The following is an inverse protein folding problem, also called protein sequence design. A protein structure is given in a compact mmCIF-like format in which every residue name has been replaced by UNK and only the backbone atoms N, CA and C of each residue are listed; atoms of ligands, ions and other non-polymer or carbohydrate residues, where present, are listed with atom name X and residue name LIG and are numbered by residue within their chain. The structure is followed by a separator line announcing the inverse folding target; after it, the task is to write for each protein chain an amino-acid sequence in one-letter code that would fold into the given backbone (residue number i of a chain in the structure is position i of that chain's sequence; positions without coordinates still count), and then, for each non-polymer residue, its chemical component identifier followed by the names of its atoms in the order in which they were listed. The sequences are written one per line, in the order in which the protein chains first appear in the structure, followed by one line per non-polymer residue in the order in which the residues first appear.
data_IF_292641176095
#
_entry.id   IF_292641176095
#
_cell.length_a   1.000
_cell.length_b   1.000
_cell.length_c   1.000
_cell.angle_alpha   90.00
_cell.angle_beta   90.00
_cell.angle_gamma   90.00
#
_symmetry.space_group_name_H-M   'P 1'
#
loop_
_entity.id
_entity.type
_entity.pdbx_description
1 polymer ?
#
# COMPACT_ATOMS: atom_id res chain seq x y z
N UNK A 1 -24.69 -1.11 8.44
CA UNK A 1 -23.67 -2.03 9.42
C UNK A 1 -22.45 -2.19 8.88
N UNK A 2 -21.38 -1.79 9.32
CA UNK A 2 -19.81 -1.86 9.35
C UNK A 2 -19.50 -3.10 10.11
N UNK A 3 -18.98 -4.04 9.33
CA UNK A 3 -17.97 -5.09 9.99
C UNK A 3 -16.95 -4.71 10.43
N UNK A 4 -16.66 -4.94 11.58
CA UNK A 4 -15.65 -4.56 13.09
C UNK A 4 -14.58 -5.90 12.60
N UNK A 5 -13.88 -5.85 12.26
CA UNK A 5 -12.40 -6.86 11.69
C UNK A 5 -12.39 -7.41 13.25
N UNK A 6 -12.32 -8.48 13.81
CA UNK A 6 -12.21 -9.35 14.86
C UNK A 6 -10.31 -9.03 14.78
N UNK A 7 -9.96 -8.24 15.78
CA UNK A 7 -8.50 -8.66 16.24
C UNK A 7 -8.40 -9.38 17.22
N UNK A 8 -7.54 -10.25 17.31
CA UNK A 8 -6.09 -10.32 18.13
C UNK A 8 -6.45 -10.67 19.80
N UNK A 9 -7.04 -11.84 20.44
CA UNK A 9 -7.21 -11.92 21.77
C UNK A 9 -6.78 -13.29 22.44
N UNK A 10 -6.24 -14.59 21.26
CA UNK A 10 -5.46 -15.31 21.94
C UNK A 10 -4.47 -15.75 21.92
N UNK A 11 -3.35 -14.67 21.79
CA UNK A 11 -1.87 -15.08 22.04
C UNK A 11 -1.44 -14.22 23.14
N UNK A 12 -1.95 -14.27 24.18
CA UNK A 12 -1.39 -13.47 25.69
C UNK A 12 -0.83 -14.20 26.36
N UNK A 13 -0.58 -15.96 26.50
CA UNK A 13 -0.03 -16.72 27.63
C UNK A 13 1.93 -16.54 26.95
N UNK A 14 2.33 -16.25 26.19
CA UNK A 14 3.59 -16.55 25.74
C UNK A 14 5.02 -15.63 25.68
N UNK A 15 4.62 -14.20 25.19
CA UNK A 15 5.32 -13.19 24.40
C UNK A 15 6.04 -12.12 25.56
N UNK A 16 6.81 -11.76 25.52
CA UNK A 16 7.01 -10.85 26.36
C UNK A 16 7.85 -10.21 26.92
N UNK A 17 8.68 -9.10 27.53
CA UNK A 17 9.80 -8.56 27.77
C UNK A 17 10.19 -8.29 28.98
N UNK A 18 9.89 -8.32 30.14
CA UNK A 18 10.26 -8.16 31.27
C UNK A 18 11.56 -8.58 31.59
N UNK A 19 11.89 -9.71 31.11
CA UNK A 19 13.99 -9.35 31.38
C UNK A 19 14.51 -10.38 30.09
N UNK A 20 15.71 -10.17 30.30
CA UNK A 20 16.67 -10.95 29.09
C UNK A 20 15.57 -12.24 28.60
N UNK A 21 15.58 -13.11 29.66
CA UNK A 21 14.99 -14.64 29.41
C UNK A 21 14.32 -14.40 28.52
N UNK A 22 12.82 -13.58 28.88
CA UNK A 22 11.69 -13.62 28.32
C UNK A 22 12.12 -13.58 27.12
N UNK A 23 12.31 -12.32 26.74
CA UNK A 23 12.88 -12.18 25.36
C UNK A 23 13.25 -12.59 24.48
N UNK A 24 14.45 -13.37 25.15
CA UNK A 24 14.84 -15.11 24.21
C UNK A 24 13.68 -15.28 23.76
N UNK A 25 13.00 -16.25 24.81
CA UNK A 25 11.65 -17.02 24.84
C UNK A 25 11.13 -16.40 23.79
N UNK A 26 10.26 -15.00 23.78
CA UNK A 26 10.32 -14.53 22.73
C UNK A 26 9.97 -14.61 21.01
N UNK A 27 11.46 -14.37 21.17
CA UNK A 27 12.23 -14.70 19.98
C UNK A 27 12.30 -16.12 19.30
N UNK A 28 12.49 -17.19 20.59
CA UNK A 28 12.02 -18.69 20.18
C UNK A 28 10.40 -18.61 19.39
N UNK A 29 9.34 -18.20 20.17
CA UNK A 29 8.30 -18.27 20.18
C UNK A 29 7.91 -17.73 18.14
N UNK A 30 8.25 -16.71 18.62
CA UNK A 30 8.35 -16.09 16.61
C UNK A 30 9.60 -17.25 15.48
N UNK A 31 10.13 -17.73 16.08
CA UNK A 31 10.88 -18.30 15.17
C UNK A 31 10.01 -19.18 14.33
N UNK A 32 10.71 -19.20 12.85
CA UNK A 32 9.75 -20.16 12.11
C UNK A 32 9.11 -19.62 11.44
N UNK A 33 7.98 -18.29 12.22
CA UNK A 33 6.89 -17.43 11.71
C UNK A 33 7.42 -16.63 10.61
N UNK A 34 6.34 -15.96 9.91
CA UNK A 34 6.70 -14.89 8.59
C UNK A 34 7.66 -13.66 9.02
N UNK A 35 8.77 -14.00 8.62
CA UNK A 35 9.73 -12.63 8.64
C UNK A 35 9.01 -11.34 9.12
N UNK A 36 8.28 -10.76 7.92
CA UNK A 36 7.62 -9.77 8.48
C UNK A 36 6.71 -9.28 9.53
N UNK A 37 5.92 -10.43 9.84
CA UNK A 37 5.43 -10.80 11.15
C UNK A 37 6.50 -10.59 12.00
N UNK A 38 7.45 -11.36 12.62
CA UNK A 38 8.19 -11.53 13.69
C UNK A 38 8.55 -10.00 13.05
N UNK A 39 9.16 -9.06 12.30
CA UNK A 39 9.64 -7.87 12.70
C UNK A 39 8.77 -6.55 13.04
N UNK A 40 7.28 -6.95 12.85
CA UNK A 40 6.58 -6.18 13.09
C UNK A 40 6.01 -6.58 14.91
N UNK A 41 6.09 -7.51 15.09
CA UNK A 41 5.86 -7.56 16.21
C UNK A 41 7.27 -7.60 17.43
N UNK A 42 8.35 -7.70 16.79
CA UNK A 42 9.69 -7.81 17.78
C UNK A 42 9.52 -5.64 17.67
N UNK A 43 9.32 -5.11 16.58
CA UNK A 43 9.58 -3.73 16.76
C UNK A 43 8.31 -2.83 17.39
N UNK A 44 6.98 -3.95 17.79
CA UNK A 44 6.00 -3.02 18.90
C UNK A 44 6.50 -3.38 20.16
N UNK A 45 7.56 -4.57 20.19
CA UNK A 45 8.43 -4.85 21.69
C UNK A 45 9.39 -3.79 22.30
N UNK A 46 10.18 -3.45 21.06
CA UNK A 46 11.16 -2.22 21.30
C UNK A 46 10.96 -1.12 21.67
N UNK A 47 9.56 -0.32 20.60
CA UNK A 47 8.51 0.74 21.05
C UNK A 47 8.01 0.74 22.52
N UNK A 48 7.67 -0.65 22.99
CA UNK A 48 6.74 -0.58 24.24
C UNK A 48 7.79 -0.96 25.47
N UNK A 49 9.53 -1.50 25.21
CA UNK A 49 10.10 -1.58 25.98
C UNK A 49 10.71 -0.58 26.60
N UNK A 50 11.15 0.65 24.97
CA UNK A 50 11.53 2.60 25.20
C UNK A 50 10.45 2.70 26.25
N UNK A 51 9.04 2.57 25.94
CA UNK A 51 7.63 3.44 26.78
C UNK A 51 8.27 3.02 28.10
N UNK A 52 8.41 1.54 28.54
CA UNK A 52 8.29 1.19 29.98
C UNK A 52 9.66 1.61 30.93
N UNK A 53 10.92 1.92 30.08
CA UNK A 53 11.86 1.90 30.40
C UNK A 53 11.66 3.18 31.16
N UNK A 54 11.18 4.48 30.55
CA UNK A 54 11.13 5.68 30.95
C UNK A 54 9.82 6.09 32.14
N UNK A 55 8.98 5.10 32.04
CA UNK A 55 8.29 5.35 33.18
C UNK A 55 8.48 4.40 34.81
N UNK A 56 9.77 3.73 34.79
CA UNK A 56 10.00 2.57 35.73
C UNK A 56 10.96 3.22 36.69
N UNK A 57 11.07 3.06 38.10
CA UNK A 57 11.34 3.77 39.01
C UNK A 57 12.49 2.78 39.31
N UNK A 58 12.12 1.47 39.22
CA UNK A 58 12.94 0.68 40.09
C UNK A 58 13.97 -0.07 39.24
N UNK A 59 15.33 0.03 40.03
CA UNK A 59 16.79 -0.08 39.27
C UNK A 59 16.96 -1.48 39.00
N UNK A 60 16.28 -2.42 39.45
CA UNK A 60 17.03 -3.73 39.56
C UNK A 60 15.55 -4.38 37.59
N UNK A 61 14.46 -3.40 38.09
CA UNK A 61 13.20 -3.99 36.98
C UNK A 61 14.02 -2.84 35.86
N UNK A 62 15.06 -2.05 35.57
CA UNK A 62 15.40 -1.22 34.57
C UNK A 62 16.69 -1.83 34.13
N UNK A 63 17.28 -2.38 34.65
CA UNK A 63 18.35 -3.52 34.63
C UNK A 63 17.87 -4.75 33.52
N UNK A 64 16.72 -4.95 33.88
CA UNK A 64 16.16 -6.04 33.35
C UNK A 64 15.59 -6.14 31.71
N UNK A 65 15.02 -4.94 31.77
CA UNK A 65 14.31 -3.88 30.87
C UNK A 65 15.08 -3.94 29.79
N UNK A 66 16.13 -3.05 30.15
CA UNK A 66 17.92 -2.66 29.41
C UNK A 66 18.30 -3.95 28.33
N UNK A 67 18.26 -5.03 29.59
CA UNK A 67 18.92 -6.31 28.70
C UNK A 67 17.87 -6.68 27.97
N UNK A 68 16.71 -7.13 28.09
CA UNK A 68 15.48 -6.96 27.14
C UNK A 68 15.46 -6.78 25.36
N UNK A 69 15.64 -5.11 25.84
CA UNK A 69 15.50 -4.13 24.70
C UNK A 69 16.52 -4.76 24.13
N UNK A 70 17.89 -4.92 24.30
CA UNK A 70 18.92 -4.97 23.81
C UNK A 70 19.13 -6.64 22.85
N UNK A 71 17.91 -7.54 23.24
CA UNK A 71 18.09 -8.78 22.55
C UNK A 71 17.25 -8.28 21.26
N UNK A 72 15.98 -7.54 21.19
CA UNK A 72 15.39 -7.18 20.54
C UNK A 72 15.73 -6.31 19.15
N UNK A 73 16.61 -4.98 19.94
CA UNK A 73 17.45 -3.98 18.89
C UNK A 73 18.74 -5.35 17.78
N UNK A 74 19.32 -5.80 18.79
CA UNK A 74 20.05 -6.65 18.05
C UNK A 74 19.61 -7.47 17.20
N UNK A 75 18.65 -8.10 17.31
CA UNK A 75 17.58 -8.48 16.46
C UNK A 75 17.29 -8.19 15.15
N UNK A 76 16.51 -6.36 15.36
CA UNK A 76 16.20 -5.63 14.48
C UNK A 76 17.42 -4.86 13.97
N UNK A 77 18.37 -4.94 13.93
CA UNK A 77 19.84 -4.52 13.55
C UNK A 77 20.43 -5.58 12.46
N UNK A 78 20.54 -6.50 13.18
CA UNK A 78 20.53 -8.09 12.11
C UNK A 78 19.43 -8.22 10.94
N UNK A 79 18.38 -7.85 11.35
CA UNK A 79 17.67 -7.61 10.10
C UNK A 79 17.61 -6.71 9.10
N UNK A 80 17.96 -5.86 9.16
CA UNK A 80 18.07 -4.99 8.32
C UNK A 80 19.69 -4.69 7.46
N UNK A 81 20.42 -5.40 8.41
CA UNK A 81 22.40 -5.75 8.15
C UNK A 81 21.84 -6.76 7.03
N UNK A 82 21.50 -7.42 7.08
CA UNK A 82 21.14 -9.09 6.40
C UNK A 82 19.75 -9.02 5.46
N UNK A 83 19.33 -7.73 5.46
CA UNK A 83 18.46 -7.67 4.46
C UNK A 83 17.08 -9.04 4.37
N UNK A 84 16.93 -8.97 5.42
CA UNK A 84 16.08 -10.47 5.80
C UNK A 84 14.44 -10.31 5.69
N UNK A 85 14.32 -9.31 5.04
CA UNK A 85 12.95 -8.49 4.48
C UNK A 85 13.00 -9.65 3.22
N UNK A 86 13.70 -9.74 2.30
CA UNK A 86 14.22 -10.77 1.33
C UNK A 86 13.85 -11.76 1.67
N UNK A 87 14.02 -12.63 2.60
CA UNK A 87 13.74 -14.04 3.00
C UNK A 87 12.09 -14.17 3.26
N UNK A 88 11.48 -13.21 2.99
CA UNK A 88 9.90 -13.24 3.37
C UNK A 88 8.95 -14.51 2.27
N UNK A 89 8.29 -15.93 2.71
CA UNK A 89 7.82 -16.56 2.03
C UNK A 89 6.33 -16.28 1.29
N UNK A 90 6.10 -15.66 0.29
CA UNK A 90 4.79 -15.10 0.24
C UNK A 90 3.71 -16.31 -0.26
N UNK A 91 2.65 -16.23 0.06
CA UNK A 91 1.66 -17.15 0.10
C UNK A 91 1.32 -16.81 -1.33
N UNK A 92 0.78 -18.24 -1.85
CA UNK A 92 0.26 -18.25 -3.15
C UNK A 92 -1.50 -18.58 -3.11
N UNK A 93 -1.82 -18.10 -4.12
CA UNK A 93 -3.42 -18.16 -4.27
C UNK A 93 -3.51 -19.43 -4.22
N UNK A 94 -4.85 -20.27 -3.60
CA UNK A 94 -5.10 -21.46 -4.00
C UNK A 94 -5.40 -22.01 -4.87
N UNK A 95 -6.00 -21.12 -5.81
CA UNK A 95 -6.02 -21.59 -6.89
C UNK A 95 -4.90 -21.78 -7.60
N UNK A 96 -3.80 -21.18 -7.44
CA UNK A 96 -2.47 -21.88 -8.57
C UNK A 96 -2.02 -22.53 -7.63
N UNK A 97 -1.88 -23.17 -6.22
CA UNK A 97 -1.83 -24.45 -5.95
C UNK A 97 -2.24 -25.37 -6.23
N UNK A 98 -3.80 -25.50 -6.44
CA UNK A 98 -4.73 -26.30 -6.66
C UNK A 98 -4.16 -26.68 -8.17
N UNK A 99 -4.63 -25.77 -8.93
CA UNK A 99 -3.78 -25.63 -10.93
C UNK A 99 -2.51 -26.61 -10.77
N UNK A 100 -1.38 -26.57 -9.79
CA UNK A 100 -0.23 -27.79 -10.21
C UNK A 100 -0.50 -28.94 -9.10
N UNK A 101 -1.86 -29.80 -8.75
CA UNK A 101 -1.61 -30.32 -7.69
C UNK A 101 -1.07 -31.66 -8.95
N UNK A 102 -1.83 -31.56 -9.66
CA UNK A 102 -1.59 -32.88 -10.71
C UNK A 102 -0.18 -33.28 -10.88
N UNK A 103 0.05 -32.04 -11.45
CA UNK A 103 1.85 -32.53 -11.42
C UNK A 103 2.39 -32.87 -10.52
N UNK A 104 2.04 -31.84 -9.05
CA UNK A 104 2.76 -32.78 -8.00
C UNK A 104 2.23 -34.20 -7.47
N UNK A 105 0.92 -34.66 -7.71
CA UNK A 105 0.90 -36.04 -7.89
C UNK A 105 1.95 -36.79 -9.08
N UNK A 106 2.10 -36.35 -10.34
CA UNK A 106 2.74 -37.13 -10.92
C UNK A 106 4.48 -37.09 -10.25
N UNK A 107 5.18 -36.22 -10.02
CA UNK A 107 6.37 -36.21 -8.94
C UNK A 107 6.15 -36.83 -7.85
N UNK A 108 5.22 -37.23 -7.18
CA UNK A 108 4.98 -38.24 -6.03
C UNK A 108 5.37 -36.92 -4.81
N UNK A 109 4.80 -35.50 -4.72
CA UNK A 109 5.14 -34.56 -4.06
C UNK A 109 3.47 -34.00 -3.25
N UNK A 110 2.46 -34.68 -3.80
CA UNK A 110 1.36 -33.47 -3.24
C UNK A 110 1.27 -33.93 -1.89
N UNK A 111 1.21 -32.99 -0.97
CA UNK A 111 0.67 -33.63 0.34
C UNK A 111 -0.45 -32.58 0.64
N UNK A 112 -1.54 -33.05 0.92
CA UNK A 112 -2.84 -32.43 1.40
C UNK A 112 -2.99 -31.59 2.98
N UNK A 113 -1.85 -31.94 3.45
CA UNK A 113 -2.11 -31.25 4.68
C UNK A 113 -2.23 -29.85 5.06
N UNK A 114 -1.08 -29.43 4.18
CA UNK A 114 -0.84 -27.47 3.72
C UNK A 114 -2.28 -27.05 3.09
N UNK A 115 -2.92 -27.83 2.24
CA UNK A 115 -3.41 -27.66 1.29
C UNK A 115 -4.88 -27.39 2.01
N UNK A 116 -4.93 -28.89 2.21
CA UNK A 116 -6.75 -28.84 3.31
C UNK A 116 -6.87 -27.47 4.45
N UNK A 117 -5.70 -27.41 4.93
CA UNK A 117 -5.71 -26.41 6.10
C UNK A 117 -5.76 -24.81 5.23
N UNK A 118 -5.13 -24.43 4.53
CA UNK A 118 -5.42 -23.29 3.95
C UNK A 118 -6.61 -23.33 3.25
N UNK A 119 -7.26 -24.10 2.62
CA UNK A 119 -8.70 -24.07 2.03
C UNK A 119 -9.43 -23.99 2.87
N UNK A 120 -9.40 -24.90 4.48
CA UNK A 120 -10.65 -24.04 5.67
C UNK A 120 -10.11 -22.82 5.94
N UNK A 121 -9.13 -22.04 6.41
CA UNK A 121 -9.13 -21.18 6.48
C UNK A 121 -9.39 -19.86 4.78
N UNK A 122 -10.01 -20.61 3.97
CA UNK A 122 -10.12 -19.72 2.67
C UNK A 122 -9.11 -18.95 2.35
N UNK A 123 -7.78 -19.60 2.17
CA UNK A 123 -6.75 -18.80 1.87
C UNK A 123 -6.36 -17.16 2.51
N UNK A 124 -6.60 -17.44 3.49
CA UNK A 124 -6.39 -16.42 4.76
C UNK A 124 -5.27 -17.00 5.41
N UNK A 125 -3.80 -16.50 4.97
CA UNK A 125 -2.41 -16.82 5.51
C UNK A 125 -2.19 -16.64 6.88
N UNK A 126 -3.38 -15.38 7.45
CA UNK A 126 -3.14 -15.34 8.91
C UNK A 126 -3.50 -15.72 9.76
N UNK A 127 -5.07 -16.68 9.82
CA UNK A 127 -5.39 -17.49 10.34
C UNK A 127 -4.88 -18.85 10.81
N UNK A 128 -3.75 -19.27 9.77
CA UNK A 128 -2.63 -20.29 9.93
C UNK A 128 -1.48 -20.38 10.80
N UNK A 129 -1.94 -18.80 11.54
CA UNK A 129 -0.78 -18.87 12.84
C UNK A 129 -1.52 -19.43 14.01
N UNK A 130 -2.76 -19.90 14.13
CA UNK A 130 -3.09 -20.87 14.94
C UNK A 130 -4.18 -21.94 14.86
N UNK A 131 -4.06 -22.15 13.39
CA UNK A 131 -4.20 -23.80 13.07
C UNK A 131 -2.75 -24.37 13.45
N UNK A 132 -3.48 -25.71 14.24
CA UNK A 132 -2.03 -26.61 14.52
C UNK A 132 -2.23 -27.68 13.33
N UNK A 133 -0.46 -28.29 13.18
CA UNK A 133 -0.05 -29.13 12.41
C UNK A 133 -0.86 -30.71 13.25
N UNK A 134 -2.14 -31.49 12.49
CA UNK A 134 -2.03 -32.61 12.72
C UNK A 134 -0.98 -33.74 13.52
N UNK A 135 -0.86 -34.10 15.00
CA UNK A 135 0.16 -34.20 15.58
C UNK A 135 1.52 -33.55 15.90
N UNK A 136 0.84 -31.85 15.57
CA UNK A 136 2.15 -30.94 15.88
C UNK A 136 2.31 -30.50 16.90
N UNK A 137 3.19 -30.23 17.64
CA UNK A 137 2.86 -29.14 18.51
C UNK A 137 3.37 -27.41 18.12
N UNK A 138 3.20 -27.68 17.10
CA UNK A 138 3.08 -26.04 15.78
C UNK A 138 2.12 -25.52 15.38
N UNK A 139 2.15 -24.39 14.34
CA UNK A 139 1.23 -24.60 13.49
C UNK A 139 1.15 -23.96 12.64
N UNK A 140 0.51 -24.18 11.30
CA UNK A 140 0.84 -24.70 9.67
C UNK A 140 1.51 -23.58 9.12
N UNK A 141 1.55 -22.09 9.77
CA UNK A 141 2.45 -21.08 9.48
C UNK A 141 3.85 -21.65 9.80
N UNK A 142 4.18 -22.05 10.74
CA UNK A 142 5.63 -22.10 11.56
C UNK A 142 6.06 -23.35 10.27
N UNK A 143 5.47 -24.24 10.37
CA UNK A 143 5.53 -25.98 9.85
C UNK A 143 5.97 -25.67 8.26
N UNK A 144 5.14 -24.77 7.56
CA UNK A 144 5.27 -24.59 6.03
C UNK A 144 6.86 -23.97 6.27
N UNK A 145 6.47 -22.44 6.98
CA UNK A 145 8.16 -22.28 6.29
C UNK A 145 9.59 -23.22 6.92
N UNK A 146 9.32 -24.00 7.60
CA UNK A 146 10.24 -24.46 8.04
C UNK A 146 10.76 -25.64 6.81
N UNK A 147 9.71 -26.12 6.52
CA UNK A 147 9.86 -27.53 5.47
C UNK A 147 10.28 -26.43 3.73
N UNK A 148 9.79 -24.80 3.72
CA UNK A 148 10.22 -24.59 2.39
C UNK A 148 11.51 -23.99 2.56
N UNK A 149 11.94 -23.45 4.13
CA UNK A 149 13.72 -23.33 4.14
C UNK A 149 14.33 -24.65 3.86
N UNK A 150 13.96 -25.68 3.92
CA UNK A 150 14.88 -26.90 3.94
C UNK A 150 14.72 -27.33 2.56
N UNK A 151 13.93 -26.83 1.63
CA UNK A 151 13.49 -27.15 0.19
C UNK A 151 14.67 -26.34 -0.44
N UNK A 152 14.39 -24.81 0.06
CA UNK A 152 15.28 -23.76 -0.98
C UNK A 152 16.85 -24.42 -0.54
N UNK A 153 17.28 -24.22 0.12
CA UNK A 153 18.07 -24.83 0.98
C UNK A 153 19.19 -25.85 0.25
N UNK A 154 18.53 -26.99 -0.06
CA UNK A 154 18.64 -28.03 -0.48
C UNK A 154 18.50 -27.90 -2.16
N UNK A 155 18.02 -26.61 -3.02
CA UNK A 155 17.83 -26.02 -4.18
C UNK A 155 18.68 -25.04 -4.47
N UNK A 156 19.68 -24.59 -3.38
CA UNK A 156 20.28 -23.56 -3.29
C UNK A 156 21.94 -24.57 -3.31
N UNK A 157 22.20 -25.77 -2.52
CA UNK A 157 23.23 -26.08 -2.39
C UNK A 157 23.29 -27.13 -3.49
N UNK A 158 22.61 -27.83 -4.00
CA UNK A 158 22.42 -28.89 -5.27
C UNK A 158 22.25 -27.68 -6.53
N UNK A 159 22.24 -26.41 -6.51
CA UNK A 159 22.15 -25.48 -7.61
C UNK A 159 20.75 -26.35 -8.83
N UNK A 160 19.86 -26.44 -8.34
CA UNK A 160 18.58 -27.00 -8.96
C UNK A 160 17.83 -25.94 -9.52
N UNK A 161 17.58 -25.78 -10.69
CA UNK A 161 16.85 -25.32 -11.47
C UNK A 161 15.31 -24.91 -11.07
N UNK A 162 14.75 -23.68 -10.85
CA UNK A 162 13.03 -23.39 -10.90
C UNK A 162 12.23 -24.17 -11.47
N UNK A 163 12.93 -24.93 -12.83
CA UNK A 163 12.05 -24.95 -13.92
C UNK A 163 13.35 -26.47 -14.69
N UNK A 164 12.22 -27.30 -15.53
CA UNK A 164 12.69 -27.89 -15.97
C UNK A 164 13.02 -27.63 -17.52
N UNK A 165 14.29 -27.54 -18.03
CA UNK A 165 15.40 -27.03 -18.71
C UNK A 165 15.11 -28.27 -19.93
N UNK A 166 15.21 -29.96 -19.62
CA UNK A 166 15.63 -30.84 -20.44
C UNK A 166 14.25 -30.97 -21.45
N UNK A 167 14.40 -31.51 -22.63
CA UNK A 167 13.83 -31.90 -23.57
C UNK A 167 12.47 -33.18 -22.89
N UNK A 168 11.13 -32.62 -23.23
CA UNK A 168 10.29 -33.88 -22.86
C UNK A 168 8.79 -33.28 -22.03
N UNK A 169 7.55 -33.69 -21.92
CA UNK A 169 6.58 -33.27 -21.66
C UNK A 169 6.64 -32.22 -20.61
N UNK A 170 7.47 -32.66 -19.57
CA UNK A 170 7.78 -31.53 -18.33
C UNK A 170 8.59 -29.94 -18.79
N UNK A 171 9.04 -29.92 -19.87
CA UNK A 171 9.74 -29.01 -20.36
C UNK A 171 9.00 -27.54 -20.12
N UNK A 172 10.12 -26.30 -19.58
CA UNK A 172 9.16 -25.33 -19.11
C UNK A 172 8.40 -25.25 -17.66
N UNK A 173 7.91 -26.29 -16.98
CA UNK A 173 7.35 -26.75 -15.71
C UNK A 173 8.55 -26.44 -15.07
N UNK A 174 7.73 -26.09 -13.67
CA UNK A 174 8.25 -26.47 -12.42
C UNK A 174 9.31 -27.77 -12.08
N UNK A 175 9.97 -27.57 -11.67
CA UNK A 175 10.97 -28.78 -10.97
C UNK A 175 10.38 -29.50 -9.71
N UNK A 176 10.56 -30.93 -9.55
CA UNK A 176 10.22 -31.93 -8.35
C UNK A 176 10.27 -31.04 -7.37
N UNK A 177 11.87 -30.02 -7.02
CA UNK A 177 12.03 -29.40 -5.76
C UNK A 177 10.87 -28.17 -5.96
N UNK A 178 11.18 -27.28 -7.15
CA UNK A 178 10.07 -26.15 -7.46
C UNK A 178 8.30 -26.24 -6.64
N UNK A 179 7.95 -27.93 -7.31
CA UNK A 179 6.85 -28.17 -6.68
C UNK A 179 6.20 -28.65 -5.33
N UNK A 180 7.37 -28.73 -4.72
CA UNK A 180 7.30 -28.81 -3.55
C UNK A 180 7.23 -27.69 -2.74
N UNK A 181 7.93 -26.72 -2.95
CA UNK A 181 7.41 -25.26 -2.33
C UNK A 181 6.22 -24.81 -3.36
N UNK A 182 5.43 -25.28 -4.55
CA UNK A 182 4.04 -24.31 -4.56
C UNK A 182 2.67 -25.44 -4.02
N UNK A 183 2.79 -26.66 -3.63
CA UNK A 183 2.39 -27.52 -2.79
C UNK A 183 2.42 -26.40 -1.25
N UNK A 184 3.35 -26.14 -0.73
CA UNK A 184 3.40 -25.60 0.25
C UNK A 184 3.19 -23.78 0.13
N UNK A 185 2.71 -23.63 -1.12
CA UNK A 185 2.14 -21.99 -1.14
C UNK A 185 2.95 -20.81 -1.24
N UNK A 186 3.95 -21.31 -1.73
CA UNK A 186 5.47 -20.97 -2.68
C UNK A 186 6.08 -20.70 -3.54
N UNK A 187 6.60 -19.68 -4.19
CA UNK A 187 7.32 -19.73 -5.42
C UNK A 187 8.01 -18.56 -5.67
N UNK A 188 9.37 -18.38 -5.64
CA UNK A 188 9.70 -17.31 -6.04
C UNK A 188 9.65 -16.14 -7.06
N UNK A 189 8.84 -16.71 -8.32
CA UNK A 189 8.46 -16.39 -9.28
C UNK A 189 6.79 -16.74 -9.58
N UNK A 190 6.06 -16.14 -8.55
CA UNK A 190 4.33 -15.96 -8.81
C UNK A 190 3.51 -15.84 -9.99
N UNK A 191 4.35 -14.53 -10.62
CA UNK A 191 3.97 -13.92 -11.86
C UNK A 191 4.32 -14.94 -13.34
N UNK A 192 4.76 -16.16 -13.23
CA UNK A 192 5.15 -16.90 -14.15
C UNK A 192 4.81 -18.14 -14.13
N UNK A 193 4.38 -18.55 -12.19
CA UNK A 193 3.84 -19.52 -12.31
C UNK A 193 2.17 -19.25 -12.47
N UNK A 194 1.46 -17.81 -12.64
CA UNK A 194 0.28 -17.53 -12.88
C UNK A 194 0.09 -18.00 -14.46
N UNK A 195 0.98 -17.96 -15.35
CA UNK A 195 0.81 -17.91 -16.71
C UNK A 195 1.11 -19.58 -16.87
N UNK A 196 1.71 -20.25 -16.23
CA UNK A 196 1.89 -21.75 -16.52
C UNK A 196 0.74 -22.36 -16.06
N UNK A 197 0.31 -21.86 -14.73
CA UNK A 197 -1.64 -23.01 -14.45
C UNK A 197 -2.22 -23.11 -15.24
N UNK A 198 -2.43 -22.42 -16.68
CA UNK A 198 -3.22 -22.69 -17.72
C UNK A 198 -2.75 -23.93 -18.52
N UNK A 199 -1.44 -23.31 -18.90
CA UNK A 199 -0.95 -24.96 -19.53
C UNK A 199 -0.50 -26.29 -18.81
N UNK A 200 -0.43 -26.26 -17.32
CA UNK A 200 -0.18 -27.01 -16.87
C UNK A 200 -1.72 -27.87 -16.23
N UNK A 201 -3.15 -27.44 -16.50
CA UNK A 201 -4.19 -27.99 -16.36
C UNK A 201 -4.64 -28.41 -17.49
N UNK A 202 -4.08 -27.48 -18.59
CA UNK A 202 -4.18 -28.54 -20.15
C UNK A 202 -3.50 -29.56 -20.26
N UNK A 203 -2.29 -29.60 -20.10
CA UNK A 203 -1.32 -30.64 -20.58
C UNK A 203 -1.45 -31.88 -19.95
N UNK A 204 -2.61 -31.86 -18.50
CA UNK A 204 -2.28 -32.64 -17.79
C UNK A 204 -4.02 -33.34 -17.30
N UNK A 205 -4.93 -32.74 -18.15
CA UNK A 205 -6.70 -33.15 -18.30
C UNK A 205 -6.73 -33.83 -18.68
N UNK A 206 -6.54 -35.52 -18.29
CA UNK A 206 -6.93 -36.68 -18.57
C UNK A 206 -7.92 -36.77 -17.04
N UNK A 207 -9.72 -37.25 -17.48
CA UNK A 207 -10.44 -37.07 -16.33
C UNK A 207 -10.16 -37.42 -14.82
N UNK A 208 -10.92 -36.62 -14.50
CA UNK A 208 -10.67 -37.25 -12.99
C UNK A 208 -12.70 -36.71 -12.23
N UNK A 209 -13.04 -37.44 -12.64
CA UNK A 209 -14.69 -37.65 -11.53
C UNK A 209 -14.80 -37.81 -11.06
N UNK A 210 -13.90 -37.01 -9.45
CA UNK A 210 -13.96 -36.97 -8.33
C UNK A 210 -13.79 -35.51 -7.19
N UNK A 211 -14.84 -34.09 -8.20
CA UNK A 211 -14.47 -33.18 -7.39
C UNK A 211 -15.58 -33.21 -6.54
N UNK A 212 -16.43 -34.06 -6.81
CA UNK A 212 -18.28 -33.67 -5.41
C UNK A 212 -18.01 -33.91 -4.21
N UNK A 213 -16.86 -34.94 -3.28
CA UNK A 213 -16.94 -35.39 -2.33
C UNK A 213 -16.39 -34.77 -0.92
N UNK A 214 -15.20 -33.77 -1.39
CA UNK A 214 -14.35 -32.82 -0.15
C UNK A 214 -15.44 -31.61 0.56
N UNK A 215 -16.48 -31.33 -0.44
CA UNK A 215 -17.10 -29.86 0.43
C UNK A 215 -18.21 -29.96 1.13
N UNK A 216 -18.63 -31.11 2.16
CA UNK A 216 -19.18 -31.81 3.18
C UNK A 216 -18.79 -30.74 4.70
N UNK A 217 -18.83 -29.88 4.93
CA UNK A 217 -18.73 -29.50 6.13
C UNK A 217 -19.07 -30.10 7.27
N UNK A 218 -18.29 -30.90 8.37
CA UNK A 218 -18.91 -30.69 10.17
C UNK A 218 -19.50 -29.83 11.02
N UNK A 219 -20.16 -29.75 11.15
CA UNK A 219 -21.63 -29.16 12.22
C UNK A 219 -21.58 -29.23 13.90
N UNK A 220 -21.93 -27.87 14.55
CA UNK A 220 -22.12 -28.07 15.81
C UNK A 220 -21.46 -27.90 17.04
N UNK A 221 -21.34 -27.14 18.45
CA UNK A 221 -21.08 -26.79 19.76
C UNK A 221 -21.12 -26.27 20.32
N UNK A 222 -22.21 -25.64 20.91
CA UNK A 222 -23.03 -25.21 21.76
C UNK A 222 -21.52 -24.57 22.83
N UNK A 223 -21.44 -23.54 23.41
CA UNK A 223 -22.57 -22.36 24.29
C UNK A 223 -21.98 -22.29 25.29
N UNK A 224 -22.07 -21.06 26.13
CA UNK A 224 -22.38 -20.64 27.34
C UNK A 224 -22.13 -18.74 27.00
N UNK A 225 -22.78 -18.12 27.81
CA UNK A 225 -23.16 -16.40 28.36
C UNK A 225 -22.82 -16.03 29.37
N UNK A 226 -22.76 -14.45 29.63
CA UNK A 226 -22.68 -14.20 30.64
C UNK A 226 -20.85 -13.38 31.24
N UNK A 227 -20.87 -12.32 31.24
CA UNK A 227 -21.64 -10.64 31.83
C UNK A 227 -20.56 -9.45 31.86
N UNK A 228 -21.28 -8.62 31.86
CA UNK A 228 -20.66 -7.61 31.66
C UNK A 228 -20.27 -6.87 33.23
N UNK A 229 -18.58 -6.27 32.83
CA UNK A 229 -18.73 -4.54 33.59
C UNK A 229 -17.29 -4.03 33.85
N UNK A 230 -17.03 -3.43 32.71
CA UNK A 230 -16.89 -1.55 32.65
C UNK A 230 -16.86 -0.92 33.50
N UNK A 231 -15.55 -0.06 33.58
CA UNK A 231 -14.65 1.06 33.89
C UNK A 231 -13.38 0.82 33.72
N UNK A 232 -12.84 1.09 32.89
CA UNK A 232 -12.37 2.76 32.81
C UNK A 232 -11.15 3.92 33.46
N UNK A 233 -10.20 3.88 32.74
CA UNK A 233 -9.55 5.32 33.33
C UNK A 233 -8.29 4.62 32.40
N UNK A 234 -7.85 5.55 31.21
CA UNK A 234 -7.05 6.90 31.21
C UNK A 234 -5.28 6.99 31.93
N UNK A 235 -4.40 6.71 31.79
CA UNK A 235 -3.82 7.89 30.81
C UNK A 235 -2.62 8.58 31.91
N UNK A 236 -1.49 8.89 31.87
CA UNK A 236 -0.56 9.45 30.28
C UNK A 236 0.40 9.58 30.85
N UNK A 237 1.24 9.56 29.70
CA UNK A 237 2.84 10.44 29.62
C UNK A 237 3.79 10.28 30.75
N UNK A 238 5.10 10.54 30.54
CA UNK A 238 6.04 11.86 30.32
C UNK A 238 7.22 11.27 29.47
N UNK A 239 7.23 11.73 28.26
CA UNK A 239 8.75 12.51 27.91
C UNK A 239 9.20 13.57 28.90
N UNK A 240 10.69 13.96 28.68
CA UNK A 240 11.43 14.56 27.58
C UNK A 240 12.71 14.41 26.78
N UNK A 241 13.26 14.89 25.96
CA UNK A 241 13.93 15.87 25.80
C UNK A 241 15.70 15.07 24.77
N UNK A 242 16.10 15.40 23.76
CA UNK A 242 16.92 15.72 22.29
C UNK A 242 18.23 15.93 22.91
N UNK A 243 19.19 15.47 21.88
CA UNK A 243 20.22 16.07 20.88
C UNK A 243 20.72 15.49 20.12
N UNK A 244 20.71 16.52 18.42
CA UNK A 244 21.62 16.47 17.35
C UNK A 244 22.72 14.72 17.16
N UNK A 245 22.88 15.12 16.33
CA UNK A 245 22.40 15.54 14.62
C UNK A 245 23.76 14.30 13.22
N UNK A 246 23.44 13.96 12.25
CA UNK A 246 24.14 14.16 10.87
C UNK A 246 22.98 14.66 9.59
N UNK A 247 24.06 15.29 8.66
CA UNK A 247 22.85 15.46 7.08
C UNK A 247 23.14 14.96 6.25
N UNK A 248 22.76 14.71 4.86
CA UNK A 248 23.10 14.28 3.93
C UNK A 248 21.23 14.30 2.74
N UNK A 249 21.76 14.89 1.93
CA UNK A 249 20.71 15.01 0.52
C UNK A 249 18.60 15.35 0.99
N UNK A 250 18.66 15.10 1.74
CA UNK A 250 17.48 15.21 2.35
C UNK A 250 17.02 16.96 2.66
N UNK A 251 18.21 17.60 2.37
CA UNK A 251 18.11 19.02 2.59
C UNK A 251 17.74 19.48 2.54
N UNK A 252 17.51 19.45 0.56
CA UNK A 252 16.84 20.18 -0.42
C UNK A 252 15.25 20.40 -0.44
N UNK A 253 14.86 18.76 -0.25
CA UNK A 253 13.83 18.25 -0.66
C UNK A 253 12.71 18.89 1.04
N UNK A 254 13.77 18.74 2.14
CA UNK A 254 13.29 19.24 3.40
C UNK A 254 13.49 20.56 3.19
N UNK A 255 14.42 21.56 2.59
CA UNK A 255 14.06 23.08 2.31
C UNK A 255 13.01 23.20 2.04
N UNK A 256 12.62 22.75 0.98
CA UNK A 256 11.48 23.22 0.16
C UNK A 256 9.80 22.89 0.80
N UNK A 257 10.16 21.90 1.10
CA UNK A 257 8.84 21.29 2.31
C UNK A 257 9.00 22.36 3.45
N UNK A 258 10.22 22.60 3.92
CA UNK A 258 10.43 23.76 5.18
C UNK A 258 9.31 24.95 5.09
N UNK A 259 9.69 25.46 3.36
CA UNK A 259 9.37 27.03 2.79
C UNK A 259 7.89 26.69 3.03
N UNK A 260 7.42 25.69 2.20
CA UNK A 260 5.93 25.36 2.63
C UNK A 260 5.21 24.83 3.52
N UNK A 261 6.05 24.43 4.85
CA UNK A 261 5.73 24.11 6.26
C UNK A 261 5.20 25.23 6.56
N UNK A 262 6.28 26.18 6.61
CA UNK A 262 5.83 27.89 7.07
C UNK A 262 4.50 28.16 6.71
N UNK A 263 3.63 28.17 5.53
CA UNK A 263 2.86 28.49 5.30
C UNK A 263 1.05 28.01 6.02
N UNK A 264 1.17 26.57 6.14
CA UNK A 264 0.03 26.00 6.80
C UNK A 264 0.08 25.43 8.01
N UNK A 265 -0.79 25.99 8.68
CA UNK A 265 -0.79 25.94 9.97
C UNK A 265 -1.96 25.40 10.54
N UNK A 266 -1.81 25.10 11.84
CA UNK A 266 -3.16 24.66 12.84
C UNK A 266 -3.10 25.60 14.30
N UNK A 267 -2.65 26.25 14.66
CA UNK A 267 -2.69 26.71 15.89
C UNK A 267 -3.48 27.32 16.38
N UNK A 268 -4.71 27.64 15.76
CA UNK A 268 -5.55 28.40 15.75
C UNK A 268 -6.73 28.51 14.68
N UNK A 269 -8.21 28.70 14.96
CA UNK A 269 -9.48 28.50 14.21
C UNK A 269 -9.43 29.70 13.01
N UNK A 270 -8.44 30.82 12.88
CA UNK A 270 -7.68 31.58 11.92
C UNK A 270 -6.94 31.40 11.05
N UNK A 271 -5.73 31.02 11.88
CA UNK A 271 -5.12 29.92 11.23
C UNK A 271 -4.97 28.57 9.93
N UNK A 272 -6.45 27.52 10.66
CA UNK A 272 -6.66 26.84 9.65
C UNK A 272 -7.40 27.53 8.65
N UNK A 273 -8.71 28.51 8.62
CA UNK A 273 -8.85 29.15 7.85
C UNK A 273 -8.28 29.39 6.64
N UNK A 274 -6.98 30.33 7.36
CA UNK A 274 -5.84 30.52 5.95
C UNK A 274 -5.27 29.65 5.28
N UNK A 275 -5.35 28.21 6.43
CA UNK A 275 -4.71 27.14 5.85
C UNK A 275 -5.15 26.52 4.20
N UNK A 276 -6.62 26.56 4.86
CA UNK A 276 -8.04 26.06 3.95
C UNK A 276 -7.86 26.98 2.43
N UNK A 277 -7.83 28.16 2.71
CA UNK A 277 -7.58 29.23 1.75
C UNK A 277 -6.45 28.96 0.82
N UNK A 278 -5.11 28.66 1.94
CA UNK A 278 -3.54 28.66 0.42
C UNK A 278 -3.93 27.49 0.45
N UNK A 279 -5.06 26.45 0.20
CA UNK A 279 -4.94 25.10 -0.46
C UNK A 279 -5.78 25.35 -1.67
N UNK A 280 -6.76 25.94 -1.78
CA UNK A 280 -8.09 26.17 -2.66
C UNK A 280 -7.39 26.68 -3.84
N UNK A 281 -7.87 25.97 -4.82
CA UNK A 281 -7.51 25.99 -6.23
C UNK A 281 -7.08 25.04 -6.47
N UNK A 282 -6.13 24.10 -5.73
CA UNK A 282 -5.07 23.13 -5.72
C UNK A 282 -5.77 21.80 -5.77
N UNK A 283 -5.29 20.77 -6.06
CA UNK A 283 -5.75 19.38 -6.63
C UNK A 283 -5.98 18.80 -5.21
N UNK A 284 -7.79 18.52 -5.45
CA UNK A 284 -8.82 18.44 -4.16
C UNK A 284 -7.86 16.68 -3.55
N UNK A 285 -7.21 16.08 -4.43
CA UNK A 285 -6.33 15.21 -3.65
C UNK A 285 -5.55 15.33 -2.49
N UNK A 286 -4.75 16.48 -2.95
CA UNK A 286 -3.92 17.29 -2.33
C UNK A 286 -4.25 17.85 -1.35
N UNK A 287 -5.45 18.94 -1.32
CA UNK A 287 -5.75 19.63 -0.63
C UNK A 287 -6.42 18.42 1.18
N UNK A 288 -7.14 17.20 0.36
CA UNK A 288 -7.01 16.16 1.73
C UNK A 288 -5.99 15.61 2.35
N UNK A 289 -4.99 15.42 1.31
CA UNK A 289 -3.57 14.90 1.94
C UNK A 289 -2.76 16.01 3.13
N UNK A 290 -2.99 16.85 2.61
CA UNK A 290 -2.67 18.26 3.32
C UNK A 290 -3.09 18.38 4.93
N UNK A 291 -4.84 18.45 4.53
CA UNK A 291 -5.40 18.65 5.76
C UNK A 291 -5.59 17.49 6.69
N UNK A 292 -5.42 16.10 6.34
CA UNK A 292 -5.43 15.01 7.16
C UNK A 292 -4.08 15.39 7.90
N UNK A 293 -3.48 15.70 7.03
CA UNK A 293 -1.69 15.62 7.75
C UNK A 293 -2.00 16.75 8.71
N UNK A 294 -2.68 17.94 8.65
CA UNK A 294 -2.54 19.21 9.82
C UNK A 294 -3.10 18.51 10.81
N UNK A 295 -4.58 17.65 10.75
CA UNK A 295 -5.24 16.86 11.57
C UNK A 295 -4.29 16.21 12.81
N UNK A 296 -3.44 15.25 11.96
CA UNK A 296 -3.06 14.39 12.62
C UNK A 296 -1.76 14.95 13.30
N UNK A 297 -0.62 15.96 13.12
CA UNK A 297 -0.28 16.85 13.59
C UNK A 297 -0.42 17.68 14.98
N UNK A 298 -1.68 18.32 14.38
CA UNK A 298 -2.55 18.80 15.80
C UNK A 298 -2.90 17.62 16.78
N UNK A 299 -3.27 16.93 16.72
CA UNK A 299 -3.61 15.66 17.83
C UNK A 299 -2.61 15.53 18.40
N UNK A 300 -1.26 15.25 17.81
CA UNK A 300 0.05 14.89 18.24
C UNK A 300 0.41 15.84 19.49
N UNK A 301 0.43 17.61 18.51
CA UNK A 301 0.44 18.40 19.67
C UNK A 301 -0.15 18.49 20.80
N UNK A 302 -1.84 18.61 20.65
CA UNK A 302 -2.64 18.17 22.02
C UNK A 302 -2.22 17.06 23.07
N UNK A 303 -1.97 16.10 22.64
CA UNK A 303 -1.50 14.78 23.20
C UNK A 303 -0.72 15.37 23.79
N UNK A 304 0.80 16.28 23.67
CA UNK A 304 1.90 16.56 24.25
C UNK A 304 1.45 17.47 24.80
N UNK A 305 0.68 18.31 25.08
CA UNK A 305 0.77 19.61 25.46
C UNK A 305 0.00 19.74 26.71
N UNK A 306 0.47 20.25 28.16
CA UNK A 306 -0.18 20.72 29.17
C UNK A 306 -1.26 22.28 29.19
N UNK A 307 -0.64 22.98 28.27
CA UNK A 307 -1.10 24.43 28.46
C UNK A 307 -3.03 23.87 27.70
N UNK A 308 -3.88 24.07 28.54
CA UNK A 308 -5.40 24.34 28.22
C UNK A 308 -5.43 25.04 27.17
N UNK A 309 -5.19 26.61 26.98
CA UNK A 309 -5.83 27.44 26.26
C UNK A 309 -5.06 27.51 24.85
N UNK A 310 -3.93 26.81 24.56
CA UNK A 310 -3.20 26.15 23.45
C UNK A 310 -4.20 24.82 22.73
N UNK A 311 -4.58 23.49 24.07
CA UNK A 311 -5.59 22.66 23.12
C UNK A 311 -7.10 23.35 23.03
N UNK A 312 -7.50 24.41 23.55
CA UNK A 312 -8.98 25.06 23.06
C UNK A 312 -8.75 25.29 22.05
N UNK A 313 -7.51 26.28 21.75
CA UNK A 313 -7.70 26.69 19.53
C UNK A 313 -7.25 25.56 18.82
N UNK A 314 -6.25 24.93 18.94
CA UNK A 314 -5.75 23.56 18.42
C UNK A 314 -7.30 22.94 18.17
N UNK A 315 -7.58 22.75 19.46
CA UNK A 315 -9.14 22.27 19.40
C UNK A 315 -10.08 22.31 17.87
N UNK A 316 -10.08 24.12 18.59
CA UNK A 316 -11.38 24.63 17.43
C UNK A 316 -10.81 24.86 16.10
N UNK A 317 -9.51 24.27 15.60
CA UNK A 317 -8.35 24.37 14.38
C UNK A 317 -8.98 23.23 13.53
N UNK A 318 -9.05 21.88 14.48
CA UNK A 318 -9.26 20.45 13.81
C UNK A 318 -10.42 20.41 13.84
N UNK A 319 -11.81 21.01 14.25
CA UNK A 319 -13.09 21.00 14.19
C UNK A 319 -12.98 22.12 12.71
N UNK A 320 -12.43 22.88 12.38
CA UNK A 320 -12.58 23.51 10.62
C UNK A 320 -11.98 22.75 9.51
N UNK A 321 -10.93 21.80 10.44
CA UNK A 321 -10.41 20.72 9.60
C UNK A 321 -11.24 19.70 9.20
N UNK A 322 -11.65 19.14 10.12
CA UNK A 322 -12.97 17.63 10.18
C UNK A 322 -14.14 18.39 9.69
N UNK A 323 -14.75 19.44 9.37
CA UNK A 323 -16.03 20.18 8.72
C UNK A 323 -15.35 19.72 7.37
N UNK A 324 -14.71 20.45 7.14
CA UNK A 324 -13.82 20.21 5.35
C UNK A 324 -13.69 18.63 5.31
N UNK A 325 -12.92 18.03 5.92
CA UNK A 325 -13.07 16.52 5.60
C UNK A 325 -14.12 15.95 5.99
N UNK A 326 -15.10 15.84 6.21
CA UNK A 326 -16.58 15.59 6.30
C UNK A 326 -17.18 15.97 5.06
N UNK A 327 -17.28 17.22 4.54
CA UNK A 327 -17.55 17.91 3.35
C UNK A 327 -17.07 17.09 1.75
N UNK A 328 -15.91 17.09 1.93
CA UNK A 328 -15.38 16.39 1.13
C UNK A 328 -15.32 14.85 1.12
N UNK A 329 -15.89 13.81 1.98
CA UNK A 329 -16.60 12.54 1.92
C UNK A 329 -17.78 12.32 1.60
N UNK A 330 -18.88 13.46 2.45
CA UNK A 330 -19.92 13.47 1.98
C UNK A 330 -20.61 14.39 0.74
N UNK A 331 -19.97 14.61 0.05
CA UNK A 331 -19.95 15.20 -1.36
C UNK A 331 -19.09 14.65 -2.87
N UNK A 332 -18.43 13.69 -2.19
CA UNK A 332 -17.54 12.64 -3.22
C UNK A 332 -16.58 13.28 -3.65
N UNK A 333 -16.17 14.70 -3.25
CA UNK A 333 -15.22 15.91 -4.08
C UNK A 333 -13.92 15.05 -4.33
N UNK A 334 -13.50 13.81 -4.30
CA UNK A 334 -12.53 12.83 -4.85
C UNK A 334 -12.60 13.13 -6.63
N UNK A 335 -13.52 13.02 -7.01
CA UNK A 335 -14.62 12.73 -8.34
C UNK A 335 -13.98 14.36 -9.06
N UNK A 336 -14.12 15.32 -8.44
CA UNK A 336 -13.95 16.52 -8.70
C UNK A 336 -12.20 16.64 -9.44
N UNK A 337 -11.59 15.65 -9.04
CA UNK A 337 -10.00 15.58 -9.36
C UNK A 337 -9.63 16.06 -10.66
N UNK A 338 -8.84 17.26 -10.86
CA UNK A 338 -8.38 16.80 -12.20
C UNK A 338 -7.04 16.25 -12.65
N UNK A 339 -7.21 14.85 -12.45
CA UNK A 339 -5.84 13.79 -12.70
C UNK A 339 -5.07 14.65 -14.10
N UNK A 340 -3.40 14.33 -13.87
CA UNK A 340 -2.75 14.54 -14.61
C UNK A 340 -2.57 13.90 -15.64
N UNK A 341 -2.26 14.31 -17.29
CA UNK A 341 -2.03 13.50 -18.07
C UNK A 341 -0.64 13.21 -18.29
N UNK A 342 0.29 12.48 -18.65
CA UNK A 342 1.64 12.16 -19.06
C UNK A 342 1.63 13.24 -19.76
N UNK A 343 3.02 13.50 -19.59
CA UNK A 343 3.70 14.61 -20.58
C UNK A 343 3.47 13.95 -21.99
N UNK A 344 3.80 12.97 -22.76
CA UNK A 344 4.00 12.27 -24.01
C UNK A 344 2.50 12.38 -24.42
N UNK A 345 1.37 11.76 -23.74
CA UNK A 345 0.38 12.06 -23.88
C UNK A 345 -0.21 13.82 -24.38
N UNK A 346 -0.36 14.26 -23.47
CA UNK A 346 -0.08 15.78 -24.16
C UNK A 346 0.57 16.23 -25.30
N UNK A 347 2.13 16.30 -25.40
CA UNK A 347 2.31 15.78 -26.80
C UNK A 347 1.85 15.24 -27.65
N UNK A 348 1.94 14.12 -28.01
CA UNK A 348 0.69 13.52 -28.50
C UNK A 348 -0.59 14.18 -29.75
N UNK A 349 -0.81 15.31 -28.72
CA UNK A 349 -2.28 15.80 -29.29
C UNK A 349 -1.97 17.09 -29.73
N UNK A 350 -0.88 18.11 -29.75
CA UNK A 350 -0.29 19.10 -30.18
C UNK A 350 -0.75 19.54 -31.25
N UNK A 351 -1.03 18.22 -32.82
CA UNK A 351 -1.31 18.60 -33.76
C UNK A 351 -2.74 18.69 -34.09
N UNK A 352 -3.35 18.02 -33.33
CA UNK A 352 -5.25 17.98 -33.33
C UNK A 352 -5.49 19.16 -32.72
N UNK A 353 -4.69 19.87 -31.49
CA UNK A 353 -4.94 21.17 -31.14
C UNK A 353 -4.58 22.31 -31.84
N UNK A 354 -3.73 22.62 -33.30
CA UNK A 354 -3.15 23.28 -34.16
C UNK A 354 -4.32 23.06 -35.33
N UNK A 355 -4.52 22.36 -35.42
CA UNK A 355 -5.71 21.43 -36.37
C UNK A 355 -7.24 22.27 -35.84
N UNK A 356 -7.72 22.43 -35.04
CA UNK A 356 -8.66 22.89 -33.97
C UNK A 356 -8.00 24.59 -33.64
N UNK A 357 -7.11 24.93 -33.95
CA UNK A 357 -7.03 26.35 -33.81
C UNK A 357 -6.31 26.58 -32.32
N UNK A 358 -6.17 25.41 -31.83
CA UNK A 358 -6.44 26.35 -30.20
C UNK A 358 -4.99 26.99 -29.89
N UNK A 359 -5.72 27.80 -29.28
CA UNK A 359 -4.15 28.71 -28.93
C UNK A 359 -2.91 27.88 -28.17
N UNK A 360 -1.75 28.18 -27.93
CA UNK A 360 -1.00 27.92 -27.23
C UNK A 360 -1.08 28.42 -25.86
N UNK A 361 -1.31 27.83 -24.75
CA UNK A 361 -1.60 28.72 -23.17
C UNK A 361 -0.17 28.50 -22.33
N UNK A 362 0.77 27.88 -22.96
CA UNK A 362 1.79 27.94 -22.18
C UNK A 362 2.08 26.76 -21.55
N UNK A 363 1.29 26.18 -20.95
CA UNK A 363 0.99 24.69 -20.19
C UNK A 363 2.37 23.98 -20.61
N UNK A 364 1.98 23.55 -21.80
CA UNK A 364 2.75 22.70 -22.14
C UNK A 364 4.18 22.48 -22.15
N UNK A 365 4.87 23.48 -22.21
CA UNK A 365 5.97 24.23 -22.38
C UNK A 365 6.45 24.54 -20.50
N UNK A 366 5.83 24.82 -19.91
CA UNK A 366 5.96 24.76 -18.71
C UNK A 366 6.09 23.29 -18.03
N UNK A 367 5.31 22.40 -18.51
CA UNK A 367 5.10 21.08 -18.48
C UNK A 367 6.47 20.06 -18.46
N UNK A 368 6.65 21.14 -19.77
CA UNK A 368 8.36 20.19 -20.24
C UNK A 368 9.50 20.58 -19.33
N UNK A 369 9.52 22.15 -18.82
CA UNK A 369 10.55 22.27 -18.06
C UNK A 369 10.71 21.51 -16.85
N UNK A 370 9.50 20.84 -15.99
CA UNK A 370 9.33 20.28 -15.03
C UNK A 370 9.48 18.55 -15.43
N UNK A 371 9.76 18.33 -16.81
CA UNK A 371 10.13 16.89 -17.22
C UNK A 371 8.58 16.53 -16.77
N UNK A 372 7.41 16.55 -16.74
CA UNK A 372 6.23 15.78 -16.79
C UNK A 372 6.05 15.78 -14.96
N UNK A 373 6.66 16.27 -14.21
CA UNK A 373 6.58 15.80 -12.57
C UNK A 373 5.60 17.19 -12.38
N UNK A 374 4.54 16.72 -12.47
CA UNK A 374 2.87 17.80 -12.01
C UNK A 374 3.32 18.36 -10.52
N UNK A 375 4.32 17.39 -9.63
CA UNK A 375 4.45 18.32 -7.82
C UNK A 375 4.70 19.94 -7.81
N UNK A 376 6.02 18.96 -8.91
CA UNK A 376 7.17 20.90 -9.44
C UNK A 376 6.09 21.89 -9.46
N UNK A 377 5.15 22.04 -10.53
CA UNK A 377 4.15 22.92 -11.58
C UNK A 377 3.70 23.74 -9.41
N UNK A 378 3.49 23.35 -8.42
CA UNK A 378 3.11 24.11 -7.26
C UNK A 378 4.13 24.62 -7.04
N UNK A 379 5.01 25.01 -7.07
CA UNK A 379 6.26 26.02 -7.19
C UNK A 379 6.76 26.85 -8.16
N UNK A 380 6.28 26.96 -9.17
CA UNK A 380 6.33 27.16 -10.74
C UNK A 380 5.29 28.23 -10.96
N UNK A 381 5.47 29.72 -10.68
CA UNK A 381 4.39 30.72 -10.61
C UNK A 381 3.91 31.11 -11.98
N UNK A 382 3.25 31.39 -12.16
CA UNK A 382 1.95 31.96 -13.56
C UNK A 382 2.84 33.35 -13.85
N UNK A 383 3.14 34.22 -14.65
CA UNK A 383 3.31 35.02 -15.10
C UNK A 383 2.86 36.19 -14.51
N UNK A 384 1.20 36.04 -14.97
CA UNK A 384 0.68 37.56 -14.68
C UNK A 384 -0.24 37.39 -13.56
N UNK A 385 -0.26 36.45 -12.62
CA UNK A 385 -0.86 36.56 -11.67
C UNK A 385 0.18 36.16 -10.24
N UNK A 386 -0.64 36.33 -8.71
CA UNK A 386 0.40 35.59 -7.83
C UNK A 386 0.12 34.29 -7.58
N UNK A 387 -0.34 33.00 -8.28
CA UNK A 387 -0.76 32.06 -7.90
C UNK A 387 -0.18 30.76 -9.04
N UNK A 388 0.20 29.44 -8.66
CA UNK A 388 1.19 28.78 -9.20
C UNK A 388 0.41 28.60 -10.18
N UNK A 389 1.18 27.30 -11.34
CA UNK A 389 0.49 26.87 -12.48
C UNK A 389 -0.40 25.86 -12.35
N UNK A 390 -0.04 25.49 -11.31
CA UNK A 390 -0.94 23.70 -10.52
C UNK A 390 -2.40 24.54 -10.27
N UNK A 391 -2.60 25.94 -9.80
CA UNK A 391 -3.76 26.37 -9.33
C UNK A 391 -4.40 27.14 -10.53
N UNK A 392 -3.54 27.77 -11.48
CA UNK A 392 -4.22 28.58 -12.62
C UNK A 392 -4.69 27.17 -13.75
N UNK A 393 -3.85 26.08 -13.83
CA UNK A 393 -4.42 24.95 -14.48
C UNK A 393 -5.91 24.61 -13.95
N UNK A 394 -5.94 23.92 -12.80
CA UNK A 394 -7.48 24.05 -11.92
C UNK A 394 -8.53 24.78 -12.15
N UNK A 395 -8.29 26.17 -12.22
CA UNK A 395 -8.83 27.37 -12.12
C UNK A 395 -9.60 26.80 -13.34
N UNK A 396 -8.76 27.02 -14.28
CA UNK A 396 -9.29 26.86 -15.89
C UNK A 396 -9.98 25.68 -16.61
N UNK A 397 -9.25 24.50 -16.29
CA UNK A 397 -9.83 23.02 -16.33
C UNK A 397 -11.51 22.88 -15.63
N UNK A 398 -11.71 24.13 -14.44
CA UNK A 398 -12.84 23.74 -14.21
C UNK A 398 -13.83 24.88 -15.03
N UNK A 399 -13.75 26.29 -15.81
CA UNK A 399 -14.28 26.66 -16.35
C UNK A 399 -14.99 26.22 -17.46
N UNK A 400 -14.06 25.68 -18.16
CA UNK A 400 -13.88 24.07 -19.62
C UNK A 400 -14.98 23.06 -19.19
N UNK A 401 -14.59 22.42 -18.12
CA UNK A 401 -15.22 21.13 -18.06
C UNK A 401 -16.89 21.69 -17.37
N UNK A 402 -17.23 22.86 -16.84
CA UNK A 402 -18.50 23.43 -16.93
C UNK A 402 -19.03 23.77 -17.79
N UNK A 403 -18.47 24.46 -18.69
CA UNK A 403 -18.65 25.29 -20.08
C UNK A 403 -19.57 23.80 -20.92
N UNK A 404 -18.34 22.87 -21.11
CA UNK A 404 -19.02 21.20 -21.91
C UNK A 404 -20.07 20.73 -20.84
N UNK A 405 -20.38 20.79 -19.83
CA UNK A 405 -21.42 19.98 -19.20
C UNK A 405 -22.32 20.68 -19.33
N UNK A 406 -22.49 22.40 -19.35
CA UNK A 406 -23.65 23.04 -19.39
C UNK A 406 -24.31 23.48 -20.90
N UNK A 407 -23.38 23.04 -21.43
CA UNK A 407 -23.76 22.80 -23.49
C UNK A 407 -23.59 21.51 -23.86
N UNK A 408 -23.60 20.72 -23.02
CA UNK A 408 -23.54 19.36 -23.56
C UNK A 408 -23.04 18.73 -24.49
N UNK A 409 -21.56 19.45 -24.45
CA UNK A 409 -20.77 19.45 -25.43
C UNK A 409 -20.21 17.65 -25.00
N UNK A 410 -19.95 16.81 -26.65
CA UNK A 410 -19.55 15.89 -26.15
C UNK A 410 -17.93 15.79 -26.14
N UNK A 411 -17.28 14.95 -25.79
CA UNK A 411 -16.50 14.59 -25.25
C UNK A 411 -15.26 14.21 -26.43
N UNK A 412 -16.01 13.72 -27.60
CA UNK A 412 -15.67 12.84 -28.57
C UNK A 412 -16.57 13.42 -29.93
N UNK A 413 -15.71 13.60 -30.89
CA UNK A 413 -15.91 14.03 -32.36
C UNK A 413 -17.29 12.81 -32.84
N UNK A 414 -17.88 13.03 -33.63
CA UNK A 414 -19.35 12.15 -33.86
C UNK A 414 -18.95 11.93 -35.83
N UNK A 415 -18.48 13.35 -35.43
CA UNK A 415 -18.41 13.73 -37.53
C UNK A 415 -17.27 12.80 -38.08
N UNK A 416 -17.81 12.57 -39.66
CA UNK A 416 -17.10 11.83 -40.06
C UNK A 416 -15.30 11.72 -40.62
N UNK A 417 -15.28 13.14 -40.23
CA UNK A 417 -14.08 13.14 -41.13
C UNK A 417 -12.81 12.63 -39.26
N UNK A 418 -13.71 13.46 -38.38
CA UNK A 418 -12.73 13.28 -36.89
C UNK A 418 -13.32 12.37 -35.90
N UNK A 419 -13.87 11.07 -36.59
CA UNK A 419 -15.08 10.42 -35.57
C UNK A 419 -14.19 9.41 -34.29
N UNK A 420 -14.32 9.85 -33.52
CA UNK A 420 -13.67 9.03 -32.55
C UNK A 420 -12.32 9.75 -32.05
N UNK A 421 -11.60 11.30 -32.56
CA UNK A 421 -10.99 11.73 -31.69
C UNK A 421 -11.74 12.45 -30.80
N UNK A 422 -10.98 13.17 -29.85
CA UNK A 422 -11.90 14.52 -29.04
C UNK A 422 -12.14 15.87 -29.46
N UNK A 423 -12.88 16.28 -29.04
CA UNK A 423 -13.53 17.88 -30.04
C UNK A 423 -12.52 18.28 -29.47
N UNK A 424 -12.84 19.70 -29.99
CA UNK A 424 -12.13 20.92 -29.98
C UNK A 424 -12.16 21.26 -28.54
N UNK A 425 -12.92 21.21 -27.32
CA UNK A 425 -13.20 21.57 -26.21
C UNK A 425 -12.74 20.34 -25.35
N UNK A 426 -12.74 19.10 -25.78
CA UNK A 426 -12.03 18.24 -24.54
C UNK A 426 -10.21 18.16 -25.32
N UNK A 427 -9.97 18.64 -26.61
CA UNK A 427 -8.43 19.12 -26.68
C UNK A 427 -8.35 20.06 -26.08
N UNK A 428 -8.65 21.24 -26.26
CA UNK A 428 -8.07 22.46 -24.86
C UNK A 428 -8.45 21.89 -23.52
N UNK A 429 -8.98 20.98 -22.99
CA UNK A 429 -8.58 20.21 -21.66
C UNK A 429 -7.57 19.07 -21.74
N UNK A 430 -7.03 18.38 -22.44
CA UNK A 430 -5.57 17.99 -23.37
C UNK A 430 -4.26 18.40 -23.04
N UNK A 431 -4.95 19.61 -23.66
CA UNK A 431 -3.40 20.72 -23.99
C UNK A 431 -3.43 21.25 -22.37
N UNK A 432 -4.19 21.25 -21.59
CA UNK A 432 -4.14 21.66 -19.91
C UNK A 432 -3.38 20.53 -19.48
N UNK A 433 -3.33 19.07 -19.81
CA UNK A 433 -2.89 18.14 -18.91
C UNK A 433 -4.35 17.20 -19.07
N UNK A 434 -5.48 17.34 -19.21
CA UNK A 434 -6.55 16.98 -18.46
C UNK A 434 -6.99 15.92 -19.67
N UNK A 435 -7.86 14.69 -19.20
CA UNK A 435 -8.99 14.35 -19.91
C UNK A 435 -9.75 13.33 -18.76
N UNK A 436 -11.40 13.11 -19.22
CA UNK A 436 -11.99 12.21 -18.61
C UNK A 436 -11.79 10.95 -18.90
N UNK A 437 -11.20 11.02 -19.87
CA UNK A 437 -11.11 9.23 -20.39
C UNK A 437 -9.82 8.90 -20.60
N UNK A 438 -8.95 9.08 -19.97
CA UNK A 438 -7.29 8.60 -20.37
C UNK A 438 -7.27 7.22 -21.08
N UNK A 439 -7.89 6.06 -20.84
CA UNK A 439 -7.78 4.69 -21.61
C UNK A 439 -8.17 5.14 -23.24
N UNK A 440 -8.95 5.77 -23.27
CA UNK A 440 -9.68 6.22 -24.94
C UNK A 440 -8.37 6.65 -25.81
N UNK A 441 -7.85 8.02 -24.83
CA UNK A 441 -6.78 8.53 -25.57
C UNK A 441 -5.37 7.60 -26.00
N UNK A 442 -5.37 6.85 -24.88
CA UNK A 442 -4.10 6.17 -24.84
C UNK A 442 -4.49 5.08 -26.01
N UNK A 443 -5.46 4.60 -26.42
CA UNK A 443 -5.78 3.58 -27.58
C UNK A 443 -5.77 4.69 -29.00
N UNK A 444 -5.99 5.51 -29.00
CA UNK A 444 -6.31 6.84 -30.02
C UNK A 444 -4.92 7.51 -30.61
N UNK A 445 -3.85 7.00 -29.35
CA UNK A 445 -2.25 7.98 -30.16
C UNK A 445 -1.48 7.40 -31.48
N UNK A 446 -1.79 5.51 -31.45
CA UNK A 446 -1.36 4.92 -32.78
C UNK A 446 -2.64 5.68 -34.29
N UNK A 447 -3.73 6.40 -33.65
CA UNK A 447 -4.14 6.24 -34.99
C UNK A 447 -4.10 8.08 -35.01
N UNK A 448 -3.52 8.70 -34.15
CA UNK A 448 -3.09 10.15 -34.49
C UNK A 448 -1.80 10.39 -35.04
N UNK A 449 -0.77 9.62 -34.80
CA UNK A 449 0.35 9.54 -34.99
C UNK A 449 0.28 9.10 -36.79
N UNK A 450 -0.77 7.87 -37.40
CA UNK A 450 -0.96 7.75 -39.00
C UNK A 450 -2.03 8.60 -39.55
N UNK A 451 -2.96 9.53 -38.80
CA UNK A 451 -3.52 10.27 -39.49
C UNK A 451 -2.78 11.81 -39.72
N UNK A 452 -1.63 12.35 -38.94
CA UNK A 452 -1.06 13.49 -39.16
C UNK A 452 0.56 13.38 -38.96
N UNK A 453 1.19 12.17 -39.53
CA UNK A 453 2.27 11.87 -40.11
C UNK A 453 2.39 13.34 -40.95
N UNK A 454 3.66 14.13 -41.10
CA UNK A 454 3.87 15.35 -41.96
C UNK A 454 4.02 14.58 -43.35
N UNK A 455 3.68 14.63 -44.51
CA UNK A 455 4.40 14.19 -45.98
C UNK A 455 5.47 14.36 -45.67
N UNK A 456 6.24 14.06 -46.19
CA UNK A 456 7.82 13.69 -46.45
C UNK A 456 7.95 15.31 -47.75
#
# INVERSE_FOLDING_TARGET
KMMKTKSSEQEEGGIGFKNKQKALDTLKILDGRDISYQYHVITSFVSRAKRTLQITRDEEKLANLRDALKVFEDWVADYKKNNRGKENLAYLPIETIKAFRRLAKKYDVWDDGFFRAYMNEKGDYKSLRDVKVLNGNTTWDIERNRRLKEIINRIKNDHVQWYETDVGDFRGLPTKEHVRCIVLGYSPDPTKLKKLAVQAHEKFNEDDDMDEEEERKPDSGKGAKRVRDNLSSSDSDSEPEKKYTKRSSEAEENEQNEKKQNMLSFKDKDKALQSIKSLEGRDISYQFHAITGLVKRAERVISCTKDEQKIKKMREAIQIFENWLTDYNVKGRSKENFNYLTIDIVRAFKSLAERYNIEDNGFLKIYEEVNGDYKKLRSVRFPESNVTWDVKRNEHLRELVNCIKEKHIQWFDTDVECRGLPTAEHTRCIMWGFSHDVAKLKKLLPTLSKKFEPAD
#
